data_IF_506862213319
#
_entry.id   IF_506862213319
#
_cell.length_a   1.000
_cell.length_b   1.000
_cell.length_c   1.000
_cell.angle_alpha   90.00
_cell.angle_beta   90.00
_cell.angle_gamma   90.00
#
_symmetry.space_group_name_H-M   'P 1'
#
loop_
_entity.id
_entity.type
_entity.pdbx_description
1 polymer ?
#
# COMPACT_ATOMS: atom_id res chain seq x y z
N UNK A 1 0.29 23.96 -30.44
CA UNK A 1 -1.29 24.19 -30.63
C UNK A 1 -1.84 23.78 -28.68
N UNK A 2 -1.92 25.03 -27.82
CA UNK A 2 -1.97 24.84 -26.67
C UNK A 2 -3.55 25.27 -26.50
N UNK A 3 -4.67 24.33 -26.37
CA UNK A 3 -6.01 24.71 -26.11
C UNK A 3 -6.27 25.98 -24.99
N UNK A 4 -6.57 26.93 -24.82
CA UNK A 4 -7.37 27.86 -24.36
C UNK A 4 -8.24 27.73 -23.45
N UNK A 5 -7.98 27.43 -22.22
CA UNK A 5 -9.30 26.51 -21.52
C UNK A 5 -9.60 27.65 -20.81
N UNK A 6 -10.38 28.67 -21.32
CA UNK A 6 -11.09 29.82 -20.68
C UNK A 6 -12.14 29.56 -19.91
N UNK A 7 -12.13 29.31 -18.54
CA UNK A 7 -13.95 28.33 -17.94
C UNK A 7 -14.33 29.71 -18.31
N UNK A 8 -15.63 29.23 -18.65
CA UNK A 8 -17.10 29.84 -19.04
C UNK A 8 -17.35 29.87 -17.35
N UNK A 9 -17.43 31.21 -17.13
CA UNK A 9 -18.31 31.20 -15.97
C UNK A 9 -19.81 32.04 -16.41
N UNK A 10 -20.27 30.63 -16.61
CA UNK A 10 -22.14 30.97 -16.47
C UNK A 10 -22.67 31.78 -15.74
N UNK A 11 -23.61 32.34 -15.68
CA UNK A 11 -24.32 33.39 -15.01
C UNK A 11 -25.09 32.86 -13.82
N UNK A 12 -24.76 32.24 -13.41
CA UNK A 12 -24.85 31.78 -11.76
C UNK A 12 -25.57 32.70 -10.71
N UNK A 13 -26.75 32.99 -10.67
CA UNK A 13 -27.47 34.32 -10.16
C UNK A 13 -27.50 34.21 -8.83
N UNK A 14 -26.78 34.93 -8.01
CA UNK A 14 -26.74 35.50 -6.87
C UNK A 14 -27.98 34.61 -5.28
N UNK A 15 -28.54 35.08 -5.53
CA UNK A 15 -29.61 34.82 -4.90
C UNK A 15 -30.39 33.57 -5.14
N UNK A 16 -29.83 32.36 -5.94
CA UNK A 16 -30.44 30.60 -5.63
C UNK A 16 -29.66 30.71 -4.20
N UNK A 17 -30.41 30.22 -3.12
CA UNK A 17 -30.32 29.41 -2.30
C UNK A 17 -29.90 27.90 -2.25
N UNK A 18 -28.40 27.52 -2.34
CA UNK A 18 -27.88 26.45 -2.67
C UNK A 18 -28.17 25.64 -1.39
N UNK A 19 -29.26 24.58 -1.44
CA UNK A 19 -29.60 23.40 -0.61
C UNK A 19 -28.65 22.58 -0.04
N UNK A 20 -27.96 22.94 1.04
CA UNK A 20 -26.71 21.57 1.63
C UNK A 20 -27.11 20.77 2.23
N UNK A 21 -26.82 19.82 1.08
CA UNK A 21 -27.09 18.58 1.26
C UNK A 21 -26.38 17.97 2.63
N UNK A 22 -26.83 17.32 3.43
CA UNK A 22 -25.77 17.09 4.50
C UNK A 22 -25.01 15.55 3.98
N UNK A 23 -24.08 15.58 4.12
CA UNK A 23 -22.98 15.15 3.46
C UNK A 23 -22.54 14.37 5.05
N UNK A 24 -22.83 13.17 4.68
CA UNK A 24 -22.29 11.80 5.56
C UNK A 24 -21.25 11.18 4.93
N UNK A 25 -20.14 10.74 6.14
CA UNK A 25 -18.86 10.52 6.24
C UNK A 25 -18.22 10.25 7.38
N UNK A 26 -16.74 9.72 7.46
CA UNK A 26 -16.12 9.16 8.31
C UNK A 26 -14.78 10.10 7.92
N UNK A 27 -13.72 10.29 8.69
CA UNK A 27 -12.81 10.94 8.93
C UNK A 27 -11.98 10.65 7.29
N UNK A 28 -12.03 9.54 7.08
CA UNK A 28 -11.37 8.81 5.51
C UNK A 28 -11.87 8.93 4.48
N UNK A 29 -13.32 8.93 4.48
CA UNK A 29 -14.47 8.80 3.55
C UNK A 29 -15.40 9.77 3.45
N UNK A 30 -15.70 9.97 2.48
CA UNK A 30 -17.07 11.12 1.65
C UNK A 30 -17.77 10.50 1.29
N UNK A 31 -19.31 10.08 1.42
CA UNK A 31 -19.98 9.33 1.10
C UNK A 31 -21.23 10.95 -0.39
N UNK A 32 -21.30 10.88 -1.05
CA UNK A 32 -21.63 11.28 -2.02
C UNK A 32 -23.30 11.15 -2.02
N UNK A 33 -24.36 11.90 -2.20
CA UNK A 33 -25.90 12.38 -2.28
C UNK A 33 -26.12 10.88 -3.46
N UNK A 34 -24.86 11.38 -4.54
CA UNK A 34 -24.81 10.33 -5.58
C UNK A 34 -25.13 8.49 -5.39
N UNK A 35 -24.48 8.41 -3.98
CA UNK A 35 -24.31 7.31 -3.66
C UNK A 35 -22.66 6.66 -3.96
N UNK A 36 -21.78 7.43 -4.95
CA UNK A 36 -20.37 7.31 -5.31
C UNK A 36 -19.27 8.30 -3.68
N UNK A 37 -18.47 7.03 -3.58
CA UNK A 37 -17.97 6.94 -1.96
C UNK A 37 -16.34 8.13 -2.40
N UNK A 38 -16.12 8.83 -2.27
CA UNK A 38 -14.80 9.37 -2.45
C UNK A 38 -13.50 9.20 -1.02
N UNK A 39 -12.51 8.52 -1.47
CA UNK A 39 -11.63 8.21 -0.02
C UNK A 39 -10.52 9.65 -0.04
N UNK A 40 -9.80 10.26 1.27
CA UNK A 40 -9.20 10.95 1.58
C UNK A 40 -7.87 10.71 1.13
N UNK A 41 -7.45 12.50 0.50
CA UNK A 41 -5.84 12.04 0.18
C UNK A 41 -4.76 11.73 1.03
N UNK A 42 -5.31 11.74 2.13
CA UNK A 42 -3.97 11.17 3.36
C UNK A 42 -3.60 9.47 2.97
N UNK A 43 -4.51 9.09 2.31
CA UNK A 43 -4.87 7.41 1.76
C UNK A 43 -4.28 7.06 0.26
N UNK A 44 -3.48 8.34 -0.22
CA UNK A 44 -3.37 8.13 -1.53
C UNK A 44 -2.12 7.54 -2.09
N UNK A 45 -1.40 7.33 -0.68
CA UNK A 45 0.00 6.22 -0.99
C UNK A 45 -1.05 4.49 -1.04
N UNK A 46 -1.99 4.07 -0.21
CA UNK A 46 -2.86 3.17 -0.42
C UNK A 46 -3.46 2.79 -1.52
N UNK A 47 -4.20 3.81 -1.54
CA UNK A 47 -5.08 3.44 -2.89
C UNK A 47 -4.75 2.76 -3.85
N UNK A 48 -3.09 3.87 -4.51
CA UNK A 48 -2.32 3.25 -5.29
C UNK A 48 -1.67 1.75 -5.85
N UNK A 49 -1.72 1.18 -4.07
CA UNK A 49 -1.33 -0.03 -4.30
C UNK A 49 -2.25 -1.31 -5.09
N UNK A 50 -0.86 -2.37 -5.60
CA UNK A 50 -1.86 -3.30 -6.29
C UNK A 50 -1.53 -4.38 -5.47
N UNK A 51 -2.37 -5.01 -4.83
CA UNK A 51 -2.92 -6.20 -4.22
C UNK A 51 -3.09 -7.28 -4.80
N UNK A 52 -2.38 -8.34 -4.70
CA UNK A 52 -2.48 -9.29 -5.41
C UNK A 52 -3.76 -9.91 -4.17
N UNK A 53 -4.79 -10.51 -4.82
CA UNK A 53 -6.24 -10.86 -4.23
C UNK A 53 -5.37 -12.32 -3.32
N UNK A 54 -5.21 -13.00 -3.94
CA UNK A 54 -4.32 -14.30 -3.51
C UNK A 54 -3.09 -14.44 -2.88
N UNK A 55 -2.72 -13.40 -2.56
CA UNK A 55 -1.37 -12.90 -1.98
C UNK A 55 -1.79 -12.78 -0.30
N UNK A 56 -2.84 -13.23 0.14
CA UNK A 56 -3.22 -12.96 1.54
C UNK A 56 -1.61 -12.35 2.08
N UNK A 57 -2.21 -11.26 2.92
CA UNK A 57 -1.36 -10.44 3.75
C UNK A 57 0.01 -10.61 4.08
N UNK A 58 0.84 -11.35 3.33
CA UNK A 58 2.35 -11.73 3.73
C UNK A 58 2.94 -10.19 3.82
N UNK A 59 3.11 -9.83 4.72
CA UNK A 59 4.04 -9.47 5.10
C UNK A 59 5.46 -9.58 4.81
N UNK A 60 6.22 -9.07 4.41
CA UNK A 60 7.24 -9.41 3.40
C UNK A 60 8.25 -9.73 4.36
N UNK A 61 8.56 -10.99 5.27
CA UNK A 61 9.05 -11.49 5.88
C UNK A 61 10.28 -11.53 4.91
N UNK A 62 11.36 -10.80 4.82
CA UNK A 62 13.17 -10.89 4.00
C UNK A 62 12.98 -12.47 4.80
N UNK A 63 12.84 -13.28 4.02
CA UNK A 63 12.80 -14.42 4.11
C UNK A 63 14.00 -15.02 4.75
N UNK A 64 14.24 -15.30 6.30
CA UNK A 64 15.16 -15.14 7.85
C UNK A 64 16.11 -16.25 7.16
N UNK A 65 17.48 -15.85 6.44
CA UNK A 65 17.97 -16.92 5.88
C UNK A 65 18.40 -16.53 4.01
N UNK A 66 17.90 -15.69 3.14
CA UNK A 66 18.65 -15.46 1.98
C UNK A 66 20.03 -15.06 1.96
N UNK A 67 20.27 -13.76 2.84
CA UNK A 67 21.77 -13.47 3.31
C UNK A 67 22.33 -14.41 4.26
N UNK A 68 21.78 -15.51 5.34
CA UNK A 68 22.62 -16.55 5.60
C UNK A 68 23.54 -17.22 5.44
N UNK A 69 22.44 -17.80 4.04
CA UNK A 69 22.52 -19.02 2.94
C UNK A 69 23.71 -18.40 1.93
N UNK A 70 23.73 -17.19 1.87
CA UNK A 70 25.21 -16.44 1.22
C UNK A 70 26.38 -16.57 1.56
N UNK A 71 26.32 -16.18 3.45
CA UNK A 71 27.18 -16.33 3.87
C UNK A 71 27.79 -17.78 4.34
N UNK A 72 27.28 -18.60 4.43
CA UNK A 72 27.46 -20.21 4.50
C UNK A 72 28.19 -20.38 3.25
N UNK A 73 27.65 -20.54 2.33
CA UNK A 73 28.24 -20.57 1.24
C UNK A 73 29.77 -19.78 0.76
N UNK A 74 29.95 -18.78 1.35
CA UNK A 74 31.26 -18.09 1.08
C UNK A 74 32.03 -18.78 2.55
N UNK A 75 31.35 -19.23 3.61
CA UNK A 75 31.98 -19.38 4.88
C UNK A 75 31.71 -20.78 5.53
N UNK A 76 32.16 -21.76 4.99
CA UNK A 76 31.61 -23.47 4.96
C UNK A 76 32.12 -23.65 6.52
N UNK A 77 33.52 -22.83 6.79
CA UNK A 77 33.58 -23.67 7.71
C UNK A 77 33.12 -22.73 9.35
N UNK A 78 32.01 -21.82 8.93
CA UNK A 78 30.91 -20.99 10.08
C UNK A 78 30.17 -22.14 9.95
N UNK A 79 29.55 -23.03 9.18
CA UNK A 79 28.77 -23.95 9.20
C UNK A 79 29.15 -25.03 10.58
N UNK A 80 28.11 -26.12 10.31
CA UNK A 80 28.00 -26.90 11.21
C UNK A 80 29.71 -27.93 11.12
N UNK A 81 30.43 -27.78 12.31
CA UNK A 81 31.81 -28.05 12.63
C UNK A 81 31.29 -29.52 13.19
N UNK A 82 30.98 -30.51 12.69
CA UNK A 82 31.70 -31.82 12.34
C UNK A 82 31.78 -33.01 13.50
N UNK A 83 31.03 -32.63 14.88
CA UNK A 83 30.97 -33.49 15.81
C UNK A 83 29.78 -34.23 16.00
N UNK A 84 29.60 -35.05 14.83
CA UNK A 84 29.12 -36.07 14.89
C UNK A 84 29.47 -37.14 15.82
N UNK A 85 28.46 -37.54 16.88
CA UNK A 85 29.15 -38.08 18.33
C UNK A 85 29.52 -39.29 18.06
N UNK A 86 30.09 -40.39 16.66
CA UNK A 86 30.19 -41.35 16.02
C UNK A 86 32.13 -41.12 15.97
N UNK A 87 32.91 -39.72 15.78
CA UNK A 87 34.05 -39.36 15.85
C UNK A 87 34.35 -39.20 17.27
N UNK A 88 34.19 -39.87 18.39
CA UNK A 88 34.51 -39.63 19.66
C UNK A 88 34.90 -40.96 20.25
N UNK A 89 34.31 -42.17 19.31
CA UNK A 89 34.93 -43.75 19.84
C UNK A 89 35.63 -44.29 19.21
N UNK A 90 36.94 -43.54 18.65
CA UNK A 90 38.21 -43.98 17.75
C UNK A 90 39.84 -43.21 18.62
#
# INVERSE_FOLDING_TARGET
MVRDLRYRTENVSADEEVKQTVLSGNDYQLVLPSGATVGHRSLTRYYRQKLDPNRGAVVVKKKPGAAFHSLMAKYRALGWTGASAADLER
#
